data_IF_202422989597
#
_entry.id   IF_202422989597
#
_cell.length_a   1.000
_cell.length_b   1.000
_cell.length_c   1.000
_cell.angle_alpha   90.00
_cell.angle_beta   90.00
_cell.angle_gamma   90.00
#
_symmetry.space_group_name_H-M   'P 1'
#
loop_
_entity.id
_entity.type
_entity.pdbx_description
1 polymer ?
#
# COMPACT_ATOMS: atom_id res chain seq x y z
N UNK A 1 -13.80 -25.50 14.41
CA UNK A 1 -13.04 -24.31 14.44
C UNK A 1 -13.44 -23.52 13.43
N UNK A 2 -13.68 -22.57 13.91
CA UNK A 2 -14.40 -21.46 12.61
C UNK A 2 -13.01 -20.80 11.89
N UNK A 3 -13.21 -21.08 10.61
CA UNK A 3 -12.03 -20.33 10.14
C UNK A 3 -12.23 -19.02 9.90
N UNK A 4 -10.96 -17.90 9.99
CA UNK A 4 -11.26 -16.72 9.56
C UNK A 4 -9.98 -16.21 8.81
N UNK A 5 -10.75 -15.28 7.94
CA UNK A 5 -9.48 -14.81 6.78
C UNK A 5 -8.50 -13.27 7.26
N UNK A 6 -7.39 -13.36 6.73
CA UNK A 6 -6.98 -12.67 7.13
C UNK A 6 -7.12 -11.31 5.93
N UNK A 7 -6.58 -10.15 6.42
CA UNK A 7 -6.80 -9.00 5.41
C UNK A 7 -4.98 -8.42 5.40
N UNK A 8 -4.93 -7.92 4.25
CA UNK A 8 -3.72 -6.82 4.00
C UNK A 8 -3.39 -5.73 4.94
N UNK A 9 -2.20 -5.11 5.32
CA UNK A 9 -2.31 -4.10 6.27
C UNK A 9 -2.31 -2.46 5.17
N UNK A 10 -1.58 -1.63 6.18
CA UNK A 10 -1.81 -0.19 5.51
C UNK A 10 -1.15 0.27 4.41
N UNK A 11 -1.39 0.12 3.31
CA UNK A 11 -1.00 1.07 1.71
C UNK A 11 0.17 2.28 2.48
N UNK A 12 -0.70 3.25 3.16
CA UNK A 12 -0.37 4.27 3.24
C UNK A 12 1.28 4.74 4.41
N UNK A 13 0.94 3.70 5.20
CA UNK A 13 2.03 3.94 5.90
C UNK A 13 3.11 3.25 5.33
N UNK A 14 2.80 2.04 4.51
CA UNK A 14 3.96 1.16 3.95
C UNK A 14 4.52 2.10 2.65
N UNK A 15 4.25 3.06 2.28
CA UNK A 15 4.50 4.15 1.19
C UNK A 15 5.49 5.28 1.67
N UNK A 16 5.07 5.68 2.73
CA UNK A 16 6.00 6.65 3.96
C UNK A 16 6.97 5.70 4.50
N UNK A 17 7.10 4.89 5.00
CA UNK A 17 7.95 3.96 5.06
C UNK A 17 9.21 3.98 4.31
N UNK A 18 8.77 3.60 3.07
CA UNK A 18 10.08 3.43 1.84
C UNK A 18 10.41 4.80 1.10
N UNK A 19 9.97 5.67 1.90
CA UNK A 19 10.22 7.32 1.65
C UNK A 19 9.59 7.97 0.61
N UNK A 20 8.45 7.75 0.28
CA UNK A 20 7.46 8.35 -0.45
C UNK A 20 6.63 9.61 0.42
N UNK A 21 6.68 10.64 -0.20
CA UNK A 21 5.63 11.84 0.40
C UNK A 21 4.60 11.72 -0.25
N UNK A 22 3.49 11.56 0.94
CA UNK A 22 2.32 11.53 0.19
C UNK A 22 1.25 12.73 0.01
N UNK A 23 0.74 12.81 -0.87
CA UNK A 23 -0.16 14.43 -1.14
C UNK A 23 -1.25 14.27 0.02
N UNK A 24 -1.60 15.27 0.30
CA UNK A 24 -2.65 15.10 1.07
C UNK A 24 -4.06 14.79 0.47
N UNK A 25 -5.59 14.16 0.54
CA UNK A 25 -6.19 13.26 0.55
C UNK A 25 -6.18 13.06 -0.99
N UNK A 26 -5.21 12.73 -1.90
CA UNK A 26 -5.23 12.23 -3.25
C UNK A 26 -4.10 11.25 -3.47
N UNK A 27 -3.10 10.71 -2.18
CA UNK A 27 -1.91 10.37 -1.99
C UNK A 27 -2.48 8.91 -2.95
N UNK A 28 -3.32 8.13 -3.08
CA UNK A 28 -3.83 6.75 -3.15
C UNK A 28 -3.27 6.64 -5.29
N UNK A 29 -4.04 8.00 -5.83
CA UNK A 29 -3.93 8.39 -6.88
C UNK A 29 -2.67 8.70 -8.00
N UNK A 30 -2.01 9.37 -6.96
CA UNK A 30 -0.55 9.63 -6.88
C UNK A 30 0.23 8.50 -7.52
N UNK A 31 0.34 7.60 -5.67
CA UNK A 31 1.03 6.44 -6.28
C UNK A 31 1.08 5.56 -7.17
N UNK A 32 -0.38 5.25 -7.49
CA UNK A 32 -0.66 4.29 -8.53
C UNK A 32 -0.58 5.01 -10.11
N UNK A 33 -0.19 6.39 -9.82
CA UNK A 33 -0.06 6.88 -11.55
C UNK A 33 1.53 7.42 -11.91
N UNK A 34 2.41 7.03 -10.63
CA UNK A 34 3.74 7.25 -10.49
C UNK A 34 4.60 6.37 -9.75
N UNK A 35 4.55 5.47 -9.00
CA UNK A 35 5.02 4.41 -8.68
C UNK A 35 4.30 3.02 -8.29
N UNK A 36 3.79 2.89 -9.95
CA UNK A 36 2.65 1.58 -9.73
C UNK A 36 3.00 0.25 -9.20
N UNK A 37 4.58 -0.31 -9.32
CA UNK A 37 5.37 -1.02 -9.30
C UNK A 37 5.68 -1.41 -7.78
N UNK A 38 5.61 0.00 -6.67
CA UNK A 38 5.97 -0.07 -5.89
C UNK A 38 4.45 -0.46 -4.86
N UNK A 39 3.29 0.17 -5.49
CA UNK A 39 1.77 -0.65 -5.06
C UNK A 39 2.04 -2.04 -5.21
N UNK A 40 2.19 -2.78 -6.32
CA UNK A 40 2.49 -3.42 -6.47
C UNK A 40 3.19 -4.94 -5.59
N UNK A 41 4.46 -4.58 -5.36
CA UNK A 41 5.52 -4.99 -4.44
C UNK A 41 4.82 -4.82 -3.30
N UNK A 42 3.97 -3.74 -2.73
CA UNK A 42 3.78 -3.91 -0.98
C UNK A 42 2.45 -4.98 -1.00
N UNK A 43 1.65 -5.08 -2.19
CA UNK A 43 0.44 -5.91 -2.16
C UNK A 43 1.27 -7.61 -2.66
N UNK A 44 2.00 -7.12 -2.96
CA UNK A 44 2.73 -9.00 -2.91
C UNK A 44 3.89 -9.31 -1.49
N UNK A 45 4.08 -8.68 -0.85
CA UNK A 45 4.72 -8.79 0.08
C UNK A 45 3.24 -9.29 1.26
N UNK A 46 2.42 -9.15 1.27
CA UNK A 46 0.83 -9.19 2.03
C UNK A 46 0.52 -10.83 1.58
N UNK A 47 1.05 -11.28 0.32
CA UNK A 47 0.42 -12.58 0.10
C UNK A 47 1.18 -13.70 -0.17
#
# INVERSE_FOLDING_TARGET
MASCKILDGAMGSELIRRGLELPKHVWSASANLTHPELVLDIHREYV
#
